data_IF_527038203672
#
_entry.id   IF_527038203672
#
_cell.length_a   1.000
_cell.length_b   1.000
_cell.length_c   1.000
_cell.angle_alpha   90.00
_cell.angle_beta   90.00
_cell.angle_gamma   90.00
#
_symmetry.space_group_name_H-M   'P 1'
#
loop_
_entity.id
_entity.type
_entity.pdbx_description
1 polymer ?
#
# COMPACT_ATOMS: atom_id res chain seq x y z
N UNK A 1 -13.79 25.12 -7.37
CA UNK A 1 -13.10 23.48 -7.90
C UNK A 1 -14.16 22.64 -7.92
N UNK A 2 -13.87 21.29 -8.37
CA UNK A 2 -14.51 20.49 -8.11
C UNK A 2 -13.59 19.29 -7.12
N UNK A 3 -14.00 18.72 -6.79
CA UNK A 3 -13.23 17.38 -6.29
C UNK A 3 -12.62 16.73 -7.19
N UNK A 4 -11.16 16.05 -7.21
CA UNK A 4 -10.25 15.79 -8.15
C UNK A 4 -10.10 13.96 -6.61
N UNK A 5 -10.16 13.15 -7.57
CA UNK A 5 -9.97 11.77 -6.88
C UNK A 5 -8.37 11.27 -7.69
N UNK A 6 -7.26 10.64 -6.61
CA UNK A 6 -6.06 10.34 -7.48
C UNK A 6 -5.88 8.74 -6.82
N UNK A 7 -5.82 7.71 -7.71
CA UNK A 7 -5.30 6.60 -7.14
C UNK A 7 -4.01 6.56 -6.87
N UNK A 8 -3.65 6.24 -5.65
CA UNK A 8 -2.21 5.88 -4.66
C UNK A 8 -2.00 4.24 -4.84
N UNK A 9 -2.58 3.54 -5.85
CA UNK A 9 -2.66 2.07 -5.34
C UNK A 9 -1.64 1.67 -6.35
N UNK A 10 -0.98 0.90 -6.24
CA UNK A 10 -0.02 -0.26 -7.57
C UNK A 10 -0.88 -0.97 -8.24
N UNK A 11 -0.76 -1.18 -9.09
CA UNK A 11 -1.14 -2.46 -10.20
C UNK A 11 -0.58 -3.74 -9.29
N UNK A 12 -1.79 -4.50 -9.14
CA UNK A 12 -1.31 -5.99 -8.84
C UNK A 12 -1.53 -7.08 -10.09
N UNK A 13 -0.69 -7.68 -9.68
CA UNK A 13 -0.61 -8.99 -11.45
C UNK A 13 0.84 -10.03 -11.09
N UNK A 14 0.56 -10.67 -11.56
CA UNK A 14 1.60 -12.18 -11.14
C UNK A 14 2.75 -12.08 -11.28
N UNK A 15 3.78 -11.04 -11.99
CA UNK A 15 5.07 -10.77 -12.42
C UNK A 15 5.60 -9.52 -11.25
N UNK A 16 4.49 -8.92 -10.65
CA UNK A 16 4.96 -7.76 -9.61
C UNK A 16 6.53 -7.87 -8.97
N UNK A 17 6.58 -6.94 -7.83
CA UNK A 17 8.00 -7.04 -7.04
C UNK A 17 7.14 -7.23 -6.12
N UNK A 18 7.12 -8.28 -5.31
CA UNK A 18 7.29 -8.62 -3.53
C UNK A 18 8.18 -8.59 -2.85
N UNK A 19 8.32 -8.31 -1.50
CA UNK A 19 8.80 -8.10 -0.55
C UNK A 19 9.48 -9.70 -0.55
N UNK A 20 11.15 -10.03 -0.32
CA UNK A 20 10.92 -11.44 0.01
C UNK A 20 10.85 -12.16 1.24
N UNK A 21 9.77 -13.46 0.95
CA UNK A 21 9.54 -14.45 1.72
C UNK A 21 8.26 -13.86 1.42
N UNK A 22 7.13 -12.57 1.31
CA UNK A 22 5.93 -12.33 0.94
C UNK A 22 5.49 -13.41 -0.51
N UNK A 23 4.12 -14.21 -0.63
CA UNK A 23 4.20 -15.25 -1.53
C UNK A 23 3.74 -14.05 -2.59
N UNK A 24 4.30 -14.64 -3.76
CA UNK A 24 3.38 -13.48 -5.07
C UNK A 24 2.26 -13.97 -5.17
N UNK A 25 1.66 -12.72 -6.08
CA UNK A 25 0.07 -13.25 -5.69
C UNK A 25 -0.15 -13.81 -7.27
N UNK A 26 -1.32 -15.17 -7.02
CA UNK A 26 -1.45 -15.70 -8.25
C UNK A 26 -2.92 -15.38 -8.68
N UNK A 27 -2.81 -14.55 -9.85
CA UNK A 27 -4.01 -14.12 -10.66
C UNK A 27 -4.39 -15.02 -11.74
N UNK A 28 -5.58 -16.21 -11.77
CA UNK A 28 -5.57 -17.12 -12.87
C UNK A 28 -6.81 -16.62 -13.34
N UNK A 29 -7.15 -16.50 -14.73
CA UNK A 29 -8.47 -16.87 -15.33
C UNK A 29 -9.22 -17.73 -15.35
N UNK A 30 -9.87 -18.65 -14.78
CA UNK A 30 -9.84 -19.36 -14.32
C UNK A 30 -11.55 -20.25 -14.96
N UNK A 31 -12.01 -19.17 -15.85
CA UNK A 31 -12.89 -19.42 -16.85
C UNK A 31 -12.87 -18.35 -17.81
N UNK A 32 -12.76 -18.36 -19.06
CA UNK A 32 -13.18 -17.02 -19.69
C UNK A 32 -14.27 -16.96 -20.16
N UNK A 33 -14.81 -16.12 -20.88
CA UNK A 33 -16.36 -15.22 -21.76
C UNK A 33 -16.53 -16.70 -22.67
N UNK A 34 -15.84 -17.66 -22.79
CA UNK A 34 -16.37 -18.48 -24.43
C UNK A 34 -16.75 -19.31 -23.30
N UNK A 35 -15.68 -19.93 -22.23
CA UNK A 35 -15.87 -21.22 -21.74
C UNK A 35 -17.11 -21.06 -20.51
N UNK A 36 -17.14 -19.96 -20.54
CA UNK A 36 -18.56 -19.56 -19.09
C UNK A 36 -19.89 -20.02 -20.68
N UNK A 37 -19.72 -19.16 -21.57
CA UNK A 37 -20.88 -19.30 -22.51
C UNK A 37 -21.60 -20.97 -22.66
N UNK A 38 -20.16 -21.65 -23.31
CA UNK A 38 -20.41 -22.99 -23.73
C UNK A 38 -20.48 -24.17 -22.38
N UNK A 39 -20.01 -23.45 -21.30
CA UNK A 39 -20.07 -24.75 -19.65
C UNK A 39 -21.90 -24.03 -19.49
N UNK A 40 -22.50 -23.16 -19.60
CA UNK A 40 -23.83 -23.15 -19.08
C UNK A 40 -24.69 -23.55 -20.63
N UNK A 41 -24.13 -23.56 -21.56
CA UNK A 41 -25.35 -23.92 -23.27
C UNK A 41 -25.99 -22.59 -23.68
N UNK A 42 -24.94 -21.75 -23.26
CA UNK A 42 -25.50 -20.28 -23.97
C UNK A 42 -25.52 -20.10 -25.37
N UNK A 43 -23.96 -21.01 -25.58
CA UNK A 43 -23.56 -20.85 -26.92
C UNK A 43 -24.79 -21.26 -27.86
N UNK A 44 -25.53 -22.36 -27.76
CA UNK A 44 -26.67 -23.29 -28.45
C UNK A 44 -27.68 -22.32 -28.98
N UNK A 45 -27.87 -20.92 -27.97
CA UNK A 45 -29.01 -20.33 -28.19
C UNK A 45 -28.48 -19.15 -29.12
N UNK A 46 -26.99 -18.88 -29.35
CA UNK A 46 -26.00 -18.09 -29.68
C UNK A 46 -25.78 -16.95 -29.20
N UNK A 47 -25.50 -17.02 -27.50
CA UNK A 47 -24.63 -16.20 -26.81
C UNK A 47 -23.73 -16.95 -26.82
N UNK A 48 -22.69 -16.32 -27.20
CA UNK A 48 -20.84 -17.34 -27.36
C UNK A 48 -20.08 -16.10 -26.51
N UNK A 49 -20.46 -15.48 -25.97
CA UNK A 49 -19.74 -14.46 -24.80
C UNK A 49 -20.26 -14.38 -23.60
N UNK A 50 -20.06 -14.81 -22.03
CA UNK A 50 -20.51 -14.02 -20.63
C UNK A 50 -19.46 -14.21 -19.88
N UNK A 51 -19.87 -14.28 -18.41
CA UNK A 51 -19.76 -13.59 -17.38
C UNK A 51 -18.18 -14.61 -17.20
N UNK A 52 -16.87 -14.09 -17.18
CA UNK A 52 -15.89 -15.11 -17.07
C UNK A 52 -15.10 -14.11 -15.35
N UNK A 53 -14.51 -15.02 -15.04
CA UNK A 53 -14.05 -14.82 -13.71
C UNK A 53 -12.58 -15.41 -13.82
N UNK A 54 -11.97 -14.96 -12.48
CA UNK A 54 -10.55 -15.22 -12.05
C UNK A 54 -10.78 -15.71 -10.67
N UNK A 55 -10.10 -17.09 -10.07
CA UNK A 55 -9.32 -17.18 -9.11
C UNK A 55 -7.98 -16.68 -8.67
N UNK A 56 -8.45 -15.95 -7.63
CA UNK A 56 -6.97 -15.12 -7.08
C UNK A 56 -6.28 -15.08 -6.06
N UNK A 57 -5.45 -15.54 -5.54
CA UNK A 57 -4.51 -15.72 -4.02
C UNK A 57 -3.55 -14.62 -4.20
N UNK A 58 -4.21 -14.11 -3.10
CA UNK A 58 -3.04 -12.96 -2.14
C UNK A 58 -2.52 -12.83 -1.44
N UNK A 59 -1.01 -12.85 -0.81
CA UNK A 59 -1.16 -12.25 0.46
C UNK A 59 -1.54 -11.10 1.17
N UNK A 60 -1.86 -11.00 2.35
CA UNK A 60 -2.45 -9.33 3.08
C UNK A 60 -1.41 -8.57 2.99
N UNK A 61 0.09 -8.84 2.52
CA UNK A 61 1.34 -8.15 2.47
C UNK A 61 1.73 -7.50 0.93
N UNK A 62 0.92 -7.75 -0.04
CA UNK A 62 0.75 -7.91 -1.78
C UNK A 62 0.28 -6.30 -2.00
N UNK A 63 1.18 -5.83 -2.15
CA UNK A 63 0.82 -4.83 -3.21
C UNK A 63 0.75 -3.54 -2.23
N UNK A 64 -0.34 -2.27 -2.76
CA UNK A 64 -0.40 -1.32 -1.57
C UNK A 64 -1.38 -2.19 -0.79
N UNK A 65 -1.34 -1.96 0.32
CA UNK A 65 -1.91 -2.68 1.82
C UNK A 65 -2.01 -1.56 2.78
N UNK A 66 -2.79 -2.22 3.53
CA UNK A 66 -2.56 -1.46 5.36
C UNK A 66 -2.02 -2.97 6.04
N UNK A 67 -1.26 -3.26 7.14
CA UNK A 67 -0.65 -3.58 8.06
C UNK A 67 -2.00 -3.99 9.06
N UNK A 68 -2.24 -4.55 9.74
CA UNK A 68 -3.15 -5.01 10.96
C UNK A 68 -1.99 -5.40 11.96
N UNK A 69 -2.46 -5.00 13.67
CA UNK A 69 -1.40 -5.01 14.43
C UNK A 69 -1.19 -6.85 14.42
N UNK A 70 -1.62 -7.78 14.70
CA UNK A 70 -1.77 -9.26 14.48
C UNK A 70 -0.33 -9.33 13.22
N UNK A 71 0.33 -8.70 12.45
CA UNK A 71 1.14 -8.52 12.15
C UNK A 71 1.99 -8.56 12.35
N UNK A 72 2.57 -7.78 13.68
CA UNK A 72 3.54 -7.62 14.34
C UNK A 72 3.28 -8.18 15.99
N UNK A 73 1.87 -8.28 16.43
CA UNK A 73 1.84 -8.40 17.53
C UNK A 73 1.07 -9.77 17.96
N UNK A 74 1.33 -10.97 18.37
CA UNK A 74 0.74 -12.70 18.82
C UNK A 74 -0.53 -11.89 19.35
N UNK A 75 -1.72 -12.26 19.20
CA UNK A 75 -3.01 -12.30 19.76
C UNK A 75 -4.08 -11.43 19.87
N UNK A 76 -3.42 -10.34 18.51
CA UNK A 76 -4.33 -9.15 18.51
C UNK A 76 -4.81 -9.20 17.16
N UNK A 77 -6.10 -8.65 16.67
CA UNK A 77 -6.89 -8.41 15.95
C UNK A 77 -6.15 -8.29 14.34
N UNK A 78 -7.07 -9.00 13.50
CA UNK A 78 -6.29 -9.30 12.45
C UNK A 78 -6.94 -7.78 11.30
N UNK A 79 -7.10 -8.03 9.77
CA UNK A 79 -7.76 -6.91 9.35
C UNK A 79 -8.91 -6.20 9.68
N UNK A 80 -9.77 -7.23 10.40
CA UNK A 80 -11.28 -7.35 10.74
C UNK A 80 -11.10 -6.46 11.84
N UNK A 81 -9.96 -6.26 12.73
CA UNK A 81 -10.17 -5.50 13.97
C UNK A 81 -9.90 -3.80 13.11
N UNK A 82 -9.52 -3.70 12.20
CA UNK A 82 -9.42 -2.15 11.64
C UNK A 82 -10.16 -1.49 11.74
N UNK A 83 -10.35 -0.23 12.62
CA UNK A 83 -11.87 1.25 12.87
C UNK A 83 -11.57 1.10 11.62
N UNK A 84 -12.50 1.94 11.02
CA UNK A 84 -12.72 2.35 9.87
C UNK A 84 -12.57 3.74 10.07
N UNK A 85 -12.81 4.42 10.99
CA UNK A 85 -12.30 6.12 11.47
C UNK A 85 -10.69 6.14 11.23
N UNK A 86 -9.54 5.40 11.34
CA UNK A 86 -8.46 4.86 11.09
C UNK A 86 -8.24 5.06 9.36
N UNK A 87 -9.05 5.02 8.71
CA UNK A 87 -8.76 4.63 7.37
C UNK A 87 -9.11 5.97 5.88
N UNK A 88 -10.00 6.31 6.78
CA UNK A 88 -10.52 8.02 6.01
C UNK A 88 -10.80 9.21 6.97
N UNK A 89 -9.42 9.97 6.29
CA UNK A 89 -9.62 11.12 7.11
C UNK A 89 -8.17 12.48 6.24
N UNK A 90 -8.16 13.38 7.15
CA UNK A 90 -6.97 14.35 5.81
C UNK A 90 -6.03 13.50 6.35
N UNK A 91 -4.92 13.32 4.54
CA UNK A 91 -4.18 12.82 4.06
C UNK A 91 -2.76 13.76 4.12
N UNK A 92 -2.17 13.88 4.82
CA UNK A 92 -0.56 14.99 4.97
C UNK A 92 0.70 13.91 3.92
N UNK A 93 0.98 14.43 3.11
CA UNK A 93 1.88 14.19 2.03
C UNK A 93 3.35 14.77 2.28
N UNK A 94 3.93 13.94 3.04
CA UNK A 94 5.95 14.58 3.42
C UNK A 94 6.29 13.97 2.30
N UNK A 95 7.28 14.91 1.83
CA UNK A 95 8.11 14.81 0.73
C UNK A 95 9.58 14.42 1.04
N UNK A 96 9.91 12.88 1.07
CA UNK A 96 11.47 12.92 1.28
C UNK A 96 12.42 11.96 0.21
N UNK A 97 11.72 12.61 -1.21
CA UNK A 97 12.68 11.96 -2.25
C UNK A 97 13.76 12.81 -2.49
N UNK A 98 14.21 13.62 -1.60
CA UNK A 98 15.85 14.35 -1.50
C UNK A 98 16.91 13.28 -0.41
N UNK A 99 16.37 12.39 0.21
CA UNK A 99 17.26 11.31 1.09
C UNK A 99 17.36 10.22 -0.02
N UNK A 100 19.13 10.51 0.87
CA UNK A 100 19.68 9.20 0.20
C UNK A 100 19.11 7.61 0.42
N UNK A 101 19.10 6.63 -0.34
CA UNK A 101 19.04 5.42 -0.40
C UNK A 101 19.94 4.64 0.88
N UNK A 102 18.97 4.10 1.58
CA UNK A 102 19.61 3.25 2.88
C UNK A 102 19.40 4.67 4.68
N UNK A 103 18.54 5.88 4.14
CA UNK A 103 19.01 6.60 5.10
C UNK A 103 17.36 6.34 5.71
N UNK A 104 17.73 6.91 7.14
CA UNK A 104 16.69 6.69 8.31
C UNK A 104 16.50 8.52 8.40
N UNK A 105 14.74 8.37 7.89
CA UNK A 105 13.89 9.75 8.21
C UNK A 105 14.04 10.01 9.40
N UNK A 106 14.55 11.03 10.12
CA UNK A 106 14.44 11.00 12.04
C UNK A 106 13.10 12.29 12.17
N UNK A 107 13.03 12.05 13.35
CA UNK A 107 11.57 12.96 13.69
C UNK A 107 12.02 14.25 13.70
N UNK A 108 13.14 14.92 13.74
CA UNK A 108 13.42 16.34 13.18
C UNK A 108 13.62 16.58 11.54
N UNK A 109 13.79 15.65 10.74
CA UNK A 109 13.40 15.65 9.27
C UNK A 109 12.04 15.62 9.35
N UNK A 110 10.84 14.78 9.94
CA UNK A 110 9.14 15.14 10.25
C UNK A 110 8.62 16.28 10.58
N UNK A 111 9.38 17.06 11.63
CA UNK A 111 9.25 18.52 11.95
C UNK A 111 9.32 19.59 10.60
N UNK A 112 10.72 19.73 10.25
CA UNK A 112 10.53 20.16 9.00
C UNK A 112 9.61 19.82 7.75
N UNK A 113 9.54 18.52 7.44
CA UNK A 113 8.90 18.42 6.66
C UNK A 113 7.28 19.12 6.87
N UNK A 114 6.73 18.77 7.83
CA UNK A 114 5.13 19.18 8.45
C UNK A 114 5.26 20.73 8.58
N UNK A 115 6.23 21.47 9.06
CA UNK A 115 6.37 23.40 8.85
C UNK A 115 6.61 23.40 7.70
N UNK A 116 7.37 22.62 6.68
CA UNK A 116 7.28 23.53 5.14
C UNK A 116 5.97 23.17 4.24
N UNK A 117 4.79 22.58 4.96
CA UNK A 117 3.61 22.51 4.22
C UNK A 117 2.80 23.47 4.92
N UNK A 118 3.36 23.69 5.90
CA UNK A 118 2.08 25.39 6.93
C UNK A 118 0.91 24.37 7.38
N UNK A 119 1.33 22.91 7.65
CA UNK A 119 0.06 22.24 8.29
C UNK A 119 0.73 21.86 9.58
N UNK A 120 0.13 21.73 10.60
CA UNK A 120 -0.24 21.12 12.47
C UNK A 120 -1.23 19.16 12.22
N UNK A 121 -0.17 18.47 12.09
CA UNK A 121 -0.76 16.90 12.40
C UNK A 121 -1.62 17.15 13.72
N UNK A 122 -2.76 16.30 13.11
CA UNK A 122 -3.80 16.44 14.21
C UNK A 122 -4.29 14.82 14.24
N UNK A 123 -4.63 14.39 15.50
CA UNK A 123 -4.78 13.10 15.68
C UNK A 123 -6.28 12.48 14.60
N UNK A 124 -5.93 10.87 14.14
CA UNK A 124 -6.49 10.43 12.91
C UNK A 124 -5.64 11.13 11.37
N UNK A 125 -4.93 12.03 11.50
CA UNK A 125 -4.12 12.16 10.10
C UNK A 125 -3.91 10.95 9.55
N UNK A 126 -4.17 10.78 8.16
CA UNK A 126 -3.25 9.76 7.29
C UNK A 126 -1.89 10.06 7.18
N UNK A 127 -0.90 10.10 7.61
CA UNK A 127 0.45 10.73 7.29
C UNK A 127 1.14 9.75 6.16
N UNK A 128 1.35 10.16 4.93
CA UNK A 128 2.25 9.72 3.67
C UNK A 128 3.46 9.80 3.37
N UNK A 129 4.32 9.15 4.02
CA UNK A 129 5.94 9.26 3.53
C UNK A 129 6.10 9.06 2.15
N UNK A 130 6.78 10.40 1.29
CA UNK A 130 6.90 10.28 -0.32
C UNK A 130 8.45 10.24 -0.27
N UNK A 131 9.15 8.95 -0.70
CA UNK A 131 10.61 8.18 -1.02
C UNK A 131 10.87 8.15 -2.51
N UNK A 132 9.90 8.20 -3.39
CA UNK A 132 10.17 8.32 -4.88
C UNK A 132 10.03 6.93 -5.04
N UNK A 133 9.87 6.22 -4.17
CA UNK A 133 10.09 4.38 -4.35
C UNK A 133 8.66 4.09 -5.51
N UNK A 134 7.61 4.59 -5.40
CA UNK A 134 6.59 4.44 -6.20
C UNK A 134 6.36 4.39 -7.67
N UNK A 135 8.18 5.08 -7.82
CA UNK A 135 8.19 5.36 -9.59
C UNK A 135 8.72 4.40 -10.31
N UNK A 136 9.08 3.25 -9.43
CA UNK A 136 10.03 1.87 -10.01
C UNK A 136 9.79 0.85 -9.35
N UNK A 137 8.25 0.28 -8.99
CA UNK A 137 7.57 -0.76 -8.35
C UNK A 137 7.73 -1.92 -8.92
N UNK A 138 8.11 -1.62 -10.53
CA UNK A 138 8.05 -3.02 -11.44
C UNK A 138 9.58 -3.70 -11.09
N UNK A 139 10.51 -2.89 -10.72
CA UNK A 139 12.22 -2.98 -10.57
C UNK A 139 12.70 -3.85 -9.31
N UNK A 140 13.76 -4.57 -10.11
CA UNK A 140 14.37 -4.80 -8.13
C UNK A 140 14.85 -4.06 -7.32
N UNK A 141 14.92 -2.65 -7.95
CA UNK A 141 16.07 -1.53 -6.95
C UNK A 141 14.64 -1.20 -6.25
N UNK A 142 13.26 -1.18 -6.11
CA UNK A 142 12.05 -0.71 -5.36
C UNK A 142 12.74 -1.50 -4.25
N UNK A 143 13.28 -2.78 -4.06
CA UNK A 143 13.15 -3.67 -2.90
C UNK A 143 14.68 -2.66 -1.79
N UNK A 144 15.18 -2.43 -2.52
CA UNK A 144 16.41 -1.80 -1.58
C UNK A 144 16.93 -0.28 -1.58
N UNK A 145 16.90 0.30 -2.98
CA UNK A 145 16.83 2.23 -3.12
C UNK A 145 15.10 3.51 -2.67
N UNK A 146 15.76 3.14 -1.19
CA UNK A 146 15.15 3.85 -0.91
C UNK A 146 15.30 4.49 0.80
N UNK A 147 14.72 5.60 0.89
CA UNK A 147 14.64 5.89 2.61
C UNK A 147 13.98 5.28 3.49
N UNK A 148 13.94 5.08 5.03
CA UNK A 148 12.67 4.57 5.56
C UNK A 148 13.00 5.09 7.09
N UNK A 149 11.49 5.12 7.72
CA UNK A 149 11.17 5.85 9.05
C UNK A 149 11.86 5.21 10.01
N UNK A 150 12.83 6.04 10.74
CA UNK A 150 13.17 5.49 12.22
C UNK A 150 12.60 5.80 13.06
N UNK A 151 12.53 4.85 14.77
CA UNK A 151 11.59 4.36 15.84
C UNK A 151 11.48 5.96 16.02
N UNK A 152 11.97 7.28 16.20
CA UNK A 152 12.00 8.30 16.94
C UNK A 152 11.07 8.84 15.99
N UNK A 153 11.01 8.62 14.67
CA UNK A 153 10.02 9.60 13.82
C UNK A 153 9.24 8.88 13.69
N UNK A 154 8.53 7.57 13.69
CA UNK A 154 7.57 6.41 13.74
C UNK A 154 6.81 6.87 15.70
N UNK A 155 7.33 7.23 16.85
CA UNK A 155 7.07 7.78 17.91
C UNK A 155 6.65 9.26 17.68
N UNK A 156 7.31 9.80 17.27
CA UNK A 156 6.44 11.49 17.23
C UNK A 156 4.93 11.66 16.38
N UNK A 157 4.96 10.74 15.43
CA UNK A 157 3.56 10.65 14.64
C UNK A 157 2.84 10.31 15.75
N UNK A 158 2.81 8.77 16.30
CA UNK A 158 2.35 7.92 17.09
C UNK A 158 1.76 9.26 18.61
N UNK A 159 2.68 10.01 18.96
CA UNK A 159 2.51 10.86 20.17
C UNK A 159 1.72 12.05 19.56
N UNK A 160 1.25 12.04 18.43
CA UNK A 160 0.54 12.90 17.75
C UNK A 160 -0.99 13.15 17.72
N UNK A 161 -1.08 11.27 18.04
CA UNK A 161 -2.67 10.83 17.68
C UNK A 161 -2.44 10.29 16.15
N UNK A 162 -1.54 10.10 15.28
CA UNK A 162 -1.50 9.57 14.76
C UNK A 162 -1.54 7.83 14.59
N UNK A 163 -2.75 7.42 13.20
CA UNK A 163 -2.75 5.98 13.27
C UNK A 163 -2.41 4.88 12.66
N UNK A 164 -2.65 5.79 11.15
CA UNK A 164 -2.12 5.32 10.24
C UNK A 164 -1.02 5.96 9.34
N UNK A 165 0.18 5.63 8.77
CA UNK A 165 0.88 5.61 8.51
C UNK A 165 1.79 4.95 6.72
N UNK A 166 1.70 5.45 5.84
CA UNK A 166 1.96 5.21 4.70
C UNK A 166 3.08 5.10 4.26
N UNK A 167 3.82 4.14 3.13
CA UNK A 167 4.97 4.95 2.57
C UNK A 167 5.14 4.53 1.22
N UNK A 168 5.77 5.05 0.54
CA UNK A 168 5.36 4.41 -1.10
C UNK A 168 6.72 3.17 -1.20
N UNK A 169 7.57 2.99 -0.44
CA UNK A 169 8.52 2.02 -0.57
C UNK A 169 8.12 0.69 -0.26
N UNK A 170 8.56 -0.37 -0.45
CA UNK A 170 8.55 -1.86 -0.17
C UNK A 170 7.90 -2.62 1.59
N UNK A 171 8.73 -1.51 1.92
CA UNK A 171 8.74 -1.31 3.63
C UNK A 171 8.90 -0.08 4.50
N UNK A 172 8.73 -0.28 5.78
CA UNK A 172 8.78 1.30 6.31
C UNK A 172 9.79 1.54 6.76
N UNK A 173 10.64 0.42 7.65
CA UNK A 173 12.07 0.96 7.56
C UNK A 173 13.20 1.16 6.68
N UNK A 174 14.17 2.13 6.82
CA UNK A 174 15.49 1.57 5.66
C UNK A 174 15.77 0.10 5.51
N UNK A 175 16.11 -0.01 4.26
CA UNK A 175 16.45 -1.00 3.74
C UNK A 175 17.73 -1.48 4.46
N UNK A 176 18.39 -2.77 4.46
CA UNK A 176 19.27 -3.56 5.21
C UNK A 176 20.17 -4.24 4.54
#
# INVERSE_FOLDING_TARGET
>A
MGRRVIDLSMPVHNDMVVFPRVTRPTLLMYEDWEGFASGIGAAEHGVTSLTAHYLTILGDHVGTHIDALKHLVEGKPGPEGIPLEYCYGDGVLLDFRHKENGAGISAADMEEAVRRIDYEIKPLDLVLIWTGAGSYIEEERYLSEHSGMTREATLWLIERGVKVMGIDAVTFDPPV
#
